data_IF_380501229611
#
_entry.id   IF_380501229611
#
_cell.length_a   1.000
_cell.length_b   1.000
_cell.length_c   1.000
_cell.angle_alpha   90.00
_cell.angle_beta   90.00
_cell.angle_gamma   90.00
#
_symmetry.space_group_name_H-M   'P 1'
#
loop_
_entity.id
_entity.type
_entity.pdbx_description
1 polymer ?
#
# COMPACT_ATOMS: atom_id res chain seq x y z
N UNK A 1 0.15 27.87 -24.45
CA UNK A 1 0.82 27.86 -23.02
C UNK A 1 1.43 26.54 -22.36
N UNK A 2 2.80 26.59 -22.79
CA UNK A 2 3.04 25.36 -22.10
C UNK A 2 3.84 25.46 -20.72
N UNK A 3 3.13 24.46 -19.72
CA UNK A 3 3.51 24.81 -18.17
C UNK A 3 4.51 23.24 -18.78
N UNK A 4 6.10 23.58 -18.58
CA UNK A 4 7.20 22.76 -17.77
C UNK A 4 7.16 22.26 -16.37
N UNK A 5 6.02 21.36 -16.31
CA UNK A 5 6.23 20.75 -14.78
C UNK A 5 7.71 20.54 -14.49
N UNK A 6 8.59 21.40 -13.75
CA UNK A 6 9.33 20.68 -13.34
C UNK A 6 9.70 19.78 -12.48
N UNK A 7 10.39 18.69 -13.26
CA UNK A 7 10.31 17.70 -11.70
C UNK A 7 11.36 17.58 -10.43
N UNK A 8 10.51 17.20 -9.62
CA UNK A 8 11.91 17.65 -8.57
C UNK A 8 12.47 16.47 -8.59
N UNK A 9 13.74 17.13 -7.69
CA UNK A 9 15.18 16.83 -7.83
C UNK A 9 14.83 15.37 -7.19
N UNK A 10 15.82 14.45 -7.20
CA UNK A 10 15.56 13.19 -6.48
C UNK A 10 15.94 12.97 -5.01
N UNK A 11 16.82 14.42 -4.43
CA UNK A 11 16.81 14.76 -3.19
C UNK A 11 15.92 15.30 -2.48
N UNK A 12 14.76 15.61 -3.36
CA UNK A 12 13.48 16.70 -3.13
C UNK A 12 12.61 15.44 -2.26
N UNK A 13 12.26 14.97 -3.31
CA UNK A 13 11.77 13.24 -3.27
C UNK A 13 11.98 12.45 -1.99
N UNK A 14 13.21 12.13 -1.84
CA UNK A 14 13.47 11.25 -1.29
C UNK A 14 13.18 12.10 0.36
N UNK A 15 13.51 13.40 0.72
CA UNK A 15 13.21 14.08 1.58
C UNK A 15 11.85 14.29 1.77
N UNK A 16 10.97 14.65 0.73
CA UNK A 16 9.54 14.48 1.03
C UNK A 16 9.02 13.01 1.83
N UNK A 17 9.16 11.76 0.74
CA UNK A 17 9.54 10.44 1.36
C UNK A 17 9.57 9.81 2.52
N UNK A 18 10.77 10.59 2.99
CA UNK A 18 11.16 10.59 4.40
C UNK A 18 10.49 11.49 5.67
N UNK A 19 10.05 12.78 5.66
CA UNK A 19 9.47 13.36 6.19
C UNK A 19 7.89 13.10 6.62
N UNK A 20 7.31 12.28 5.61
CA UNK A 20 6.05 11.92 4.83
C UNK A 20 6.14 10.34 6.10
N UNK A 21 6.62 9.45 6.18
CA UNK A 21 7.43 8.55 7.27
C UNK A 21 6.95 8.40 8.39
N UNK A 22 7.80 9.82 8.95
CA UNK A 22 8.05 10.05 9.82
C UNK A 22 7.43 10.78 10.54
N UNK A 23 6.18 11.76 10.38
CA UNK A 23 4.97 12.29 10.48
C UNK A 23 4.28 11.41 11.08
N UNK A 24 3.80 10.02 9.74
CA UNK A 24 2.91 9.37 10.11
C UNK A 24 3.28 8.18 11.50
N UNK A 25 4.57 7.97 11.42
CA UNK A 25 5.80 7.51 12.50
C UNK A 25 4.83 7.98 13.74
N UNK A 26 5.39 9.23 13.91
CA UNK A 26 4.99 10.07 14.70
C UNK A 26 3.84 10.24 15.72
N UNK A 27 2.86 9.88 14.21
CA UNK A 27 1.50 10.58 14.96
C UNK A 27 0.76 8.60 15.40
N UNK A 28 1.46 7.64 14.94
CA UNK A 28 0.99 6.33 15.94
C UNK A 28 1.50 6.27 17.10
N UNK A 29 2.63 6.99 17.40
CA UNK A 29 3.39 6.57 18.61
C UNK A 29 2.35 7.40 19.70
N UNK A 30 2.27 8.10 19.47
CA UNK A 30 1.29 9.45 20.02
C UNK A 30 0.12 9.13 20.29
N UNK A 31 -0.98 8.29 19.71
CA UNK A 31 -1.61 7.54 19.93
C UNK A 31 -1.56 6.00 19.88
N UNK A 32 -1.58 5.57 21.15
CA UNK A 32 -1.71 4.26 21.59
C UNK A 32 -2.86 3.53 21.12
N UNK A 33 -4.38 4.11 21.00
CA UNK A 33 -5.48 3.94 20.56
C UNK A 33 -5.53 3.60 19.11
N UNK A 34 -4.74 4.16 18.87
CA UNK A 34 -5.08 3.56 17.38
C UNK A 34 -4.81 2.10 16.48
N UNK A 35 -3.73 1.50 17.60
CA UNK A 35 -3.65 0.13 17.63
C UNK A 35 -4.67 -0.63 18.24
N UNK A 36 -5.86 -1.48 17.87
CA UNK A 36 -6.32 -1.47 18.18
C UNK A 36 -5.91 -3.23 18.51
N UNK A 37 -6.19 -3.90 19.93
CA UNK A 37 -5.85 -5.21 20.27
C UNK A 37 -6.33 -6.11 19.26
N UNK A 38 -5.91 -6.40 17.64
CA UNK A 38 -6.43 -6.66 16.86
C UNK A 38 -5.13 -8.59 16.98
N UNK A 39 -5.89 -9.47 16.62
CA UNK A 39 -5.03 -9.94 16.32
C UNK A 39 -3.67 -10.19 15.43
N UNK A 40 -2.58 -10.43 15.77
CA UNK A 40 -1.42 -10.01 15.16
C UNK A 40 -1.75 -10.21 13.47
N UNK A 41 -2.18 -10.95 13.21
CA UNK A 41 -2.51 -10.92 11.97
C UNK A 41 -2.75 -9.59 11.10
N UNK A 42 -4.40 -9.61 11.91
CA UNK A 42 -5.07 -7.85 11.42
C UNK A 42 -4.24 -6.76 11.53
N UNK A 43 -3.89 -6.71 12.68
CA UNK A 43 -2.97 -5.71 12.89
C UNK A 43 -1.60 -5.93 11.96
N UNK A 44 -1.22 -6.44 11.28
CA UNK A 44 0.10 -6.66 10.48
C UNK A 44 -0.34 -6.35 9.60
N UNK A 45 -1.44 -6.80 8.87
CA UNK A 45 -1.91 -6.09 7.64
C UNK A 45 -2.30 -4.47 7.48
N UNK A 46 -2.81 -4.52 8.67
CA UNK A 46 -3.41 -2.65 8.97
C UNK A 46 -2.36 -1.93 8.57
N UNK A 47 -1.17 -2.30 9.58
CA UNK A 47 0.28 -1.52 9.44
C UNK A 47 1.10 -1.31 7.91
N UNK A 48 1.14 -2.48 7.27
CA UNK A 48 1.66 -3.04 6.01
C UNK A 48 1.14 -1.51 4.89
N UNK A 49 -0.58 -1.76 5.01
CA UNK A 49 -1.29 -1.05 3.95
C UNK A 49 -1.34 0.12 4.42
N UNK A 50 -1.23 0.77 5.73
CA UNK A 50 -1.10 1.96 6.52
C UNK A 50 0.64 2.90 6.01
N UNK A 51 1.37 2.20 6.26
CA UNK A 51 2.52 2.51 5.65
C UNK A 51 2.89 2.76 4.62
N UNK A 52 2.03 1.84 3.47
CA UNK A 52 2.03 1.38 2.26
C UNK A 52 3.41 0.77 1.90
N UNK A 53 4.45 0.14 2.99
CA UNK A 53 5.00 -0.97 2.88
C UNK A 53 4.73 -2.43 2.70
N UNK A 54 3.36 -2.63 1.93
CA UNK A 54 3.02 -3.95 1.77
C UNK A 54 3.67 -4.76 0.57
N UNK A 55 2.75 -5.84 0.43
CA UNK A 55 2.99 -6.90 -0.87
C UNK A 55 2.36 -6.87 -1.96
N UNK A 56 1.46 -5.22 -2.24
CA UNK A 56 0.52 -5.01 -3.52
C UNK A 56 1.98 -4.90 -4.35
N UNK A 57 1.26 -5.23 -6.16
CA UNK A 57 1.63 -5.07 -6.58
C UNK A 57 2.23 -3.56 -7.05
N UNK A 58 1.62 -2.11 -6.78
CA UNK A 58 1.79 -1.39 -6.84
C UNK A 58 3.12 -0.74 -5.71
N UNK A 59 3.02 -1.17 -4.94
CA UNK A 59 4.55 -1.42 -3.66
C UNK A 59 5.77 -1.85 -4.54
N UNK A 60 5.84 -3.29 -5.26
CA UNK A 60 6.56 -4.11 -5.38
C UNK A 60 7.25 -3.20 -6.44
N UNK A 61 6.06 -2.69 -7.63
CA UNK A 61 6.64 -2.20 -8.63
C UNK A 61 7.76 -1.23 -8.34
N UNK A 62 7.12 -0.21 -7.30
CA UNK A 62 8.03 0.87 -6.76
C UNK A 62 9.57 0.47 -6.25
N UNK A 63 9.53 -0.48 -5.61
CA UNK A 63 11.15 -0.90 -5.17
C UNK A 63 11.72 -1.85 -6.64
N UNK A 64 11.08 -2.04 -7.53
CA UNK A 64 11.61 -2.57 -8.60
C UNK A 64 11.88 -4.50 -8.34
N UNK A 65 10.66 -5.14 -7.92
CA UNK A 65 10.64 -6.18 -7.93
C UNK A 65 9.52 -6.86 -8.52
N UNK A 66 8.74 -6.22 -8.94
CA UNK A 66 7.62 -6.43 -9.99
C UNK A 66 7.30 -5.52 -11.48
N UNK A 67 7.53 -5.89 -12.51
CA UNK A 67 7.25 -5.31 -13.53
C UNK A 67 6.54 -4.29 -14.25
N UNK A 68 5.29 -4.94 -13.30
CA UNK A 68 3.67 -3.92 -13.26
C UNK A 68 3.49 -3.48 -12.01
N UNK A 69 3.21 -2.42 -12.23
CA UNK A 69 2.10 -1.97 -10.47
C UNK A 69 0.58 -2.60 -10.48
N UNK A 70 0.10 -2.97 -11.66
CA UNK A 70 -1.17 -3.70 -11.91
C UNK A 70 -1.45 -4.71 -11.29
N UNK A 71 -2.52 -4.89 -10.74
CA UNK A 71 -3.38 -6.13 -10.47
C UNK A 71 -3.46 -7.11 -11.48
N UNK A 72 -2.60 -8.60 -10.90
CA UNK A 72 -2.23 -9.55 -11.65
C UNK A 72 -3.83 -10.75 -11.39
N UNK A 73 -4.27 -10.37 -10.79
CA UNK A 73 -5.50 -11.32 -9.86
C UNK A 73 -6.64 -10.60 -10.46
N UNK A 74 -7.04 -9.65 -11.16
CA UNK A 74 -8.25 -9.07 -11.71
C UNK A 74 -7.89 -8.22 -13.21
N UNK A 75 -8.56 -8.40 -14.31
CA UNK A 75 -8.53 -7.66 -15.89
C UNK A 75 -8.93 -6.19 -15.85
N UNK A 76 -9.19 -6.04 -14.61
CA UNK A 76 -9.47 -4.26 -14.66
C UNK A 76 -7.93 -3.43 -14.84
N UNK A 77 -6.93 -3.93 -14.95
CA UNK A 77 -5.63 -3.25 -15.08
C UNK A 77 -5.30 -2.14 -14.58
N UNK A 78 -5.43 -2.14 -13.54
CA UNK A 78 -5.69 -0.54 -12.01
C UNK A 78 -4.36 -1.00 -11.37
N UNK A 79 -3.35 -0.22 -10.95
CA UNK A 79 -2.53 0.01 -9.49
C UNK A 79 -3.02 -0.98 -8.95
N UNK A 80 -2.45 -2.76 -8.30
CA UNK A 80 -2.89 -3.34 -7.22
C UNK A 80 -2.60 -2.59 -6.10
N UNK A 81 -3.38 -1.26 -4.74
CA UNK A 81 -3.31 -0.69 -3.69
C UNK A 81 -4.30 -1.62 -2.84
N UNK A 82 -4.37 -0.66 -1.61
CA UNK A 82 -5.65 -0.27 -0.46
C UNK A 82 -6.59 -0.35 -1.31
N UNK A 83 -7.18 0.69 -1.92
CA UNK A 83 -8.10 0.85 -2.41
C UNK A 83 -8.78 -0.12 -3.60
N UNK A 84 -7.53 -0.31 -4.20
CA UNK A 84 -8.16 -1.61 -5.12
C UNK A 84 -8.71 -2.99 -4.38
N UNK A 85 -7.49 -3.65 -4.04
CA UNK A 85 -8.24 -4.60 -2.70
C UNK A 85 -9.30 -4.25 -2.70
N UNK A 86 -10.31 -3.18 -2.07
CA UNK A 86 -11.65 -3.14 -1.37
C UNK A 86 -12.35 -3.53 -2.62
N UNK A 87 -12.17 -3.20 -3.91
CA UNK A 87 -12.83 -2.90 -5.08
C UNK A 87 -12.47 -4.12 -5.98
N UNK A 88 -11.35 -5.49 -5.86
CA UNK A 88 -11.01 -6.10 -6.36
C UNK A 88 -12.29 -7.53 -7.05
N UNK A 89 -12.48 -7.71 -7.97
CA UNK A 89 -13.02 -8.73 -8.18
C UNK A 89 -12.74 -9.86 -7.89
N UNK A 90 -11.47 -10.40 -7.96
CA UNK A 90 -10.60 -11.78 -7.02
C UNK A 90 -10.65 -11.41 -5.71
N UNK A 91 -11.22 -10.71 -4.89
CA UNK A 91 -11.13 -10.14 -3.72
C UNK A 91 -12.84 -10.99 -2.88
N UNK A 92 -13.80 -10.85 -3.68
CA UNK A 92 -15.20 -10.96 -3.01
C UNK A 92 -15.39 -12.08 -1.91
N UNK A 93 -14.58 -13.48 -2.16
CA UNK A 93 -14.81 -14.42 -0.82
C UNK A 93 -14.67 -13.47 0.19
N UNK A 94 -13.78 -12.57 0.07
CA UNK A 94 -12.88 -11.69 1.97
C UNK A 94 -13.69 -10.59 1.94
N UNK A 95 -14.67 -10.56 3.55
CA UNK A 95 -14.90 -9.39 3.73
C UNK A 95 -14.30 -8.27 4.29
N UNK A 96 -12.91 -8.89 5.31
CA UNK A 96 -12.28 -7.62 5.97
C UNK A 96 -11.15 -6.73 4.97
N UNK A 97 -10.49 -6.05 4.62
CA UNK A 97 -9.21 -5.47 4.56
C UNK A 97 -8.12 -6.42 4.39
N UNK A 98 -8.23 -6.91 5.73
CA UNK A 98 -7.04 -7.47 5.99
C UNK A 98 -7.23 -8.77 5.78
N UNK A 99 -8.38 -9.34 5.59
CA UNK A 99 -7.92 -10.77 4.96
C UNK A 99 -7.95 -10.73 3.22
N UNK A 100 -8.84 -9.69 2.45
CA UNK A 100 -8.79 -9.14 1.05
C UNK A 100 -6.64 -9.39 0.92
N UNK A 101 -5.96 -8.09 1.79
CA UNK A 101 -4.93 -8.35 1.89
C UNK A 101 -3.85 -9.65 1.83
N UNK A 102 -4.22 -10.60 2.70
CA UNK A 102 -3.49 -11.79 3.28
C UNK A 102 -3.95 -12.86 1.56
N UNK A 103 -5.62 -12.61 1.57
CA UNK A 103 -5.59 -13.87 0.41
C UNK A 103 -5.22 -12.68 -0.78
N UNK A 104 -5.01 -11.74 -1.39
CA UNK A 104 -4.04 -11.63 -2.44
C UNK A 104 -2.54 -12.02 -2.54
N UNK A 105 -1.99 -11.53 -1.44
CA UNK A 105 -1.00 -12.40 -1.15
C UNK A 105 -0.46 -13.22 -1.62
N UNK A 106 -1.40 -14.12 -0.83
CA UNK A 106 -1.15 -15.89 -1.48
C UNK A 106 -1.12 -16.28 -3.10
N UNK A 107 -2.10 -15.40 -3.68
CA UNK A 107 -2.65 -15.57 -4.95
C UNK A 107 -1.75 -15.07 -5.96
N UNK A 108 -0.79 -14.30 -5.43
CA UNK A 108 0.11 -13.16 -6.57
C UNK A 108 1.26 -14.25 -6.23
N UNK A 109 1.51 -15.20 -6.00
CA UNK A 109 3.06 -15.93 -5.32
C UNK A 109 3.43 -17.10 -6.67
#
# INVERSE_FOLDING_TARGET
MNTSVCKPSFESVKRLVKSRSKENYNKWIRAPDIIPNLPRKASVANFRLLTGHDYLSQHLHRIGIKDSPNCPLCPLNSPMNQSHLNSCPAMEASSTIEEKYWDARRKMV
#
